data_IF_967922419181
#
_entry.id   IF_967922419181
#
_cell.length_a   1.000
_cell.length_b   1.000
_cell.length_c   1.000
_cell.angle_alpha   90.00
_cell.angle_beta   90.00
_cell.angle_gamma   90.00
#
_symmetry.space_group_name_H-M   'P 1'
#
loop_
_entity.id
_entity.type
_entity.pdbx_description
1 polymer ?
#
# COMPACT_ATOMS: atom_id res chain seq x y z
N UNK A 1 -11.74 -18.29 4.30
CA UNK A 1 -11.95 -17.32 3.25
C UNK A 1 -11.72 -16.26 3.17
N UNK A 2 -10.88 -15.88 1.97
CA UNK A 2 -10.61 -14.26 1.44
C UNK A 2 -11.49 -13.20 1.70
N UNK A 3 -11.51 -12.20 2.79
CA UNK A 3 -12.35 -11.18 2.54
C UNK A 3 -11.57 -10.16 1.57
N UNK A 4 -12.53 -9.54 1.10
CA UNK A 4 -12.48 -8.27 0.60
C UNK A 4 -12.57 -6.93 1.33
N UNK A 5 -11.44 -5.58 1.14
CA UNK A 5 -11.65 -4.97 1.97
C UNK A 5 -11.52 -3.71 0.76
N UNK A 6 -12.09 -3.10 1.01
CA UNK A 6 -12.51 -1.99 -0.33
C UNK A 6 -12.05 -0.85 0.24
N UNK A 7 -11.47 0.21 -0.05
CA UNK A 7 -11.51 1.76 -0.09
C UNK A 7 -12.00 2.23 -1.30
N UNK A 8 -13.46 2.62 -1.54
CA UNK A 8 -14.03 3.47 -2.32
C UNK A 8 -14.58 4.54 -2.26
N UNK A 9 -14.45 5.98 -2.79
CA UNK A 9 -15.38 7.43 -2.56
C UNK A 9 -16.72 6.98 -1.91
N UNK A 10 -17.89 6.12 -2.39
CA UNK A 10 -18.92 6.41 -2.09
C UNK A 10 -19.53 5.34 -0.55
N UNK A 11 -18.99 4.47 -0.44
CA UNK A 11 -19.09 3.48 0.15
C UNK A 11 -17.63 2.62 1.36
N UNK A 12 -16.63 3.60 1.29
CA UNK A 12 -15.40 2.83 2.50
C UNK A 12 -15.66 2.92 3.64
N UNK A 13 -15.56 1.94 4.46
CA UNK A 13 -15.42 1.45 5.67
C UNK A 13 -14.21 2.15 6.20
N UNK A 14 -13.13 2.77 5.44
CA UNK A 14 -11.97 3.02 5.94
C UNK A 14 -11.46 4.62 5.70
N UNK A 15 -11.35 5.41 6.30
CA UNK A 15 -10.81 6.57 5.59
C UNK A 15 -8.98 6.51 5.58
N UNK A 16 -8.21 5.31 5.94
CA UNK A 16 -7.24 5.54 5.47
C UNK A 16 -6.70 3.98 5.28
N UNK A 17 -5.42 4.13 4.37
CA UNK A 17 -5.09 2.49 3.90
C UNK A 17 -4.48 2.03 4.97
N UNK A 18 -4.26 2.68 6.13
CA UNK A 18 -3.48 2.17 7.34
C UNK A 18 -4.78 1.57 8.03
N UNK A 19 -5.80 1.94 8.20
CA UNK A 19 -6.93 1.44 8.89
C UNK A 19 -7.42 0.35 8.58
N UNK A 20 -7.74 0.03 6.96
CA UNK A 20 -7.62 -0.90 6.13
C UNK A 20 -7.09 -2.24 6.18
N UNK A 21 -5.30 -1.93 6.63
CA UNK A 21 -4.34 -3.01 6.76
C UNK A 21 -4.55 -3.80 8.40
N UNK A 22 -5.17 -2.88 9.33
CA UNK A 22 -5.13 -2.93 10.81
C UNK A 22 -6.43 -3.64 10.84
N UNK A 23 -7.42 -3.63 10.25
CA UNK A 23 -8.51 -4.40 10.29
C UNK A 23 -8.20 -5.75 9.13
N UNK A 24 -7.71 -6.03 8.42
CA UNK A 24 -7.11 -7.38 7.43
C UNK A 24 -6.50 -8.24 8.53
N UNK A 25 -7.23 -9.85 7.79
CA UNK A 25 -6.65 -10.80 8.34
C UNK A 25 -5.73 -11.15 7.35
N UNK A 26 -4.72 -12.40 7.77
CA UNK A 26 -4.39 -13.19 7.32
C UNK A 26 -5.00 -14.17 5.88
N UNK A 27 -4.18 -13.42 4.37
CA UNK A 27 -5.00 -14.07 2.97
C UNK A 27 -5.91 -13.11 2.65
N UNK A 28 -6.25 -11.97 3.24
CA UNK A 28 -7.13 -10.94 2.72
C UNK A 28 -6.32 -10.08 1.81
N UNK A 29 -7.31 -9.78 0.84
CA UNK A 29 -6.88 -8.56 -0.14
C UNK A 29 -7.81 -7.23 -0.05
N UNK A 30 -6.58 -6.26 0.18
CA UNK A 30 -7.16 -5.06 0.07
C UNK A 30 -7.07 -4.67 -1.55
N UNK A 31 -8.76 -4.00 -1.76
CA UNK A 31 -8.61 -3.39 -3.27
C UNK A 31 -9.06 -1.59 -2.69
N UNK A 32 -8.00 -1.10 -3.67
CA UNK A 32 -7.74 0.34 -3.60
C UNK A 32 -9.07 0.35 -5.26
N UNK A 33 -9.86 1.45 -4.61
CA UNK A 33 -10.01 2.54 -6.16
C UNK A 33 -9.31 3.52 -6.40
N UNK A 34 -9.56 3.63 -7.82
CA UNK A 34 -8.51 4.33 -8.76
C UNK A 34 -8.59 6.22 -7.51
N UNK A 35 -7.64 6.12 -7.88
CA UNK A 35 -7.23 7.71 -6.83
C UNK A 35 -5.98 7.77 -6.58
N UNK A 36 -5.71 8.98 -6.18
CA UNK A 36 -4.42 9.54 -5.41
C UNK A 36 -4.67 9.37 -3.69
N UNK A 37 -3.74 8.37 -3.09
CA UNK A 37 -3.84 8.48 -1.77
C UNK A 37 -2.54 8.95 -1.45
N UNK A 38 -2.43 9.88 -0.50
CA UNK A 38 -1.16 10.73 0.18
C UNK A 38 -0.99 9.79 1.24
N UNK A 39 0.48 9.46 1.96
CA UNK A 39 0.91 8.73 3.01
C UNK A 39 1.72 10.12 3.78
N UNK A 40 1.57 9.89 4.92
CA UNK A 40 2.32 10.61 5.41
C UNK A 40 3.92 10.17 5.67
N UNK A 41 5.05 11.39 5.11
CA UNK A 41 6.39 10.44 5.31
C UNK A 41 6.88 10.02 6.43
N UNK A 42 6.55 10.90 7.75
CA UNK A 42 6.80 10.19 9.19
C UNK A 42 5.65 9.54 9.64
N UNK A 43 4.76 8.90 9.12
CA UNK A 43 3.95 7.53 9.55
C UNK A 43 4.09 6.84 8.56
N UNK A 44 4.87 6.07 8.52
CA UNK A 44 5.23 4.34 7.60
C UNK A 44 3.75 3.73 7.47
N UNK A 45 3.15 3.16 6.50
CA UNK A 45 2.31 2.07 6.31
C UNK A 45 2.83 0.91 6.74
N UNK A 46 2.20 0.45 8.12
CA UNK A 46 3.08 -0.63 8.72
C UNK A 46 2.10 -1.89 8.13
N UNK A 47 2.50 -3.07 7.44
CA UNK A 47 2.26 -4.34 6.62
C UNK A 47 2.47 -5.23 7.45
N UNK A 48 2.30 -5.91 8.83
CA UNK A 48 2.20 -7.07 9.77
C UNK A 48 2.02 -8.30 9.18
N UNK A 49 0.41 -8.18 8.52
CA UNK A 49 -0.08 -9.46 8.08
C UNK A 49 0.44 -9.59 7.10
N UNK A 50 0.19 -11.27 6.30
CA UNK A 50 -0.09 -11.79 5.22
C UNK A 50 -1.13 -11.14 4.08
N UNK A 51 -0.70 -10.37 3.83
CA UNK A 51 -2.34 -9.70 2.85
C UNK A 51 -1.76 -8.87 1.38
N UNK A 52 -2.70 -8.81 0.36
CA UNK A 52 -2.48 -8.44 -0.78
C UNK A 52 -2.81 -7.17 -1.10
N UNK A 53 -2.18 -5.57 -1.59
CA UNK A 53 -2.30 -4.67 -1.51
C UNK A 53 -2.44 -4.28 -3.43
N UNK A 54 -4.03 -4.45 -3.68
CA UNK A 54 -3.83 -4.01 -5.24
C UNK A 54 -5.10 -3.20 -5.91
N UNK A 55 -4.78 -2.69 -7.09
CA UNK A 55 -6.21 -1.76 -7.69
C UNK A 55 -7.34 -2.51 -7.37
N UNK A 56 -8.82 -2.29 -7.26
CA UNK A 56 -10.05 -2.73 -7.40
C UNK A 56 -9.89 -3.22 -8.82
N UNK A 57 -10.59 -4.20 -8.77
CA UNK A 57 -10.68 -4.75 -10.50
C UNK A 57 -12.06 -4.34 -11.47
N UNK A 58 -13.05 -3.30 -10.68
CA UNK A 58 -13.36 -2.56 -11.27
C UNK A 58 -12.97 -1.15 -11.90
N UNK A 59 -11.85 -0.70 -10.82
CA UNK A 59 -11.15 0.51 -11.51
C UNK A 59 -10.75 0.28 -12.87
N UNK A 60 -10.65 1.56 -13.05
CA UNK A 60 -10.45 1.89 -14.91
C UNK A 60 -9.88 2.94 -14.52
N UNK A 61 -8.69 3.54 -13.77
CA UNK A 61 -7.62 4.13 -13.32
C UNK A 61 -7.06 3.87 -12.60
N UNK A 62 -5.96 4.63 -12.20
CA UNK A 62 -4.51 4.30 -11.33
C UNK A 62 -4.93 4.75 -10.15
N UNK A 63 -4.26 3.45 -9.22
CA UNK A 63 -3.91 3.87 -8.03
C UNK A 63 -2.41 4.53 -7.89
N UNK A 64 -2.70 5.66 -7.30
CA UNK A 64 -1.41 6.70 -7.10
C UNK A 64 -1.17 6.26 -5.54
N UNK A 65 -0.10 5.94 -5.13
CA UNK A 65 0.37 6.74 -3.71
C UNK A 65 1.48 7.40 -3.89
N UNK A 66 1.03 8.39 -2.75
CA UNK A 66 2.29 9.85 -2.83
C UNK A 66 2.85 9.41 -1.49
N UNK A 67 4.04 10.35 -1.14
CA UNK A 67 4.75 10.43 0.23
C UNK A 67 4.93 9.02 0.74
N UNK A 68 5.04 7.97 -0.08
CA UNK A 68 4.75 6.75 0.41
C UNK A 68 6.14 5.90 1.02
N UNK A 69 6.00 5.11 2.23
CA UNK A 69 6.86 5.13 2.78
C UNK A 69 6.52 3.19 3.77
N UNK A 70 6.23 2.28 3.05
CA UNK A 70 6.11 1.12 2.88
C UNK A 70 7.01 -0.01 4.23
N UNK A 71 6.64 0.06 5.38
CA UNK A 71 6.91 -0.89 5.81
C UNK A 71 6.68 -2.62 6.50
N UNK A 72 7.19 -3.19 5.65
CA UNK A 72 6.96 -4.76 5.90
C UNK A 72 7.79 -5.49 6.65
N UNK A 73 7.01 -6.22 7.77
CA UNK A 73 7.36 -7.08 8.54
C UNK A 73 6.54 -8.46 8.34
N UNK A 74 5.28 -8.27 7.64
CA UNK A 74 4.81 -9.00 7.17
C UNK A 74 4.98 -10.44 6.36
N UNK A 75 5.13 -11.51 6.38
CA UNK A 75 5.21 -12.67 5.28
C UNK A 75 4.26 -12.81 4.43
N UNK A 76 4.84 -12.94 2.52
CA UNK A 76 4.27 -13.01 1.77
C UNK A 76 3.15 -11.84 1.22
N UNK A 77 3.82 -10.64 1.65
CA UNK A 77 3.23 -9.59 1.52
C UNK A 77 2.91 -9.33 -0.26
N UNK A 78 2.38 -8.72 -0.90
CA UNK A 78 1.71 -8.72 -2.40
C UNK A 78 1.63 -7.08 -2.29
N UNK A 79 2.47 -6.52 -3.46
CA UNK A 79 1.84 -5.34 -3.55
C UNK A 79 1.51 -5.30 -5.17
N UNK A 80 0.92 -5.06 -5.77
CA UNK A 80 0.46 -5.65 -7.22
C UNK A 80 -0.29 -4.18 -7.70
N UNK A 81 0.38 -3.71 -8.78
CA UNK A 81 -0.62 -3.11 -9.79
C UNK A 81 -0.11 -1.38 -9.50
N UNK A 82 0.56 -1.01 -8.30
CA UNK A 82 0.43 0.54 -7.80
C UNK A 82 1.04 1.30 -8.46
N UNK A 83 0.85 2.58 -8.34
CA UNK A 83 1.94 3.47 -8.55
C UNK A 83 2.61 4.14 -7.41
N UNK A 84 3.44 3.98 -6.74
CA UNK A 84 4.45 4.10 -5.43
C UNK A 84 5.16 5.26 -6.03
N UNK A 85 4.90 6.33 -5.60
CA UNK A 85 6.40 7.67 -5.58
C UNK A 85 6.47 8.17 -3.99
N UNK A 86 8.06 7.94 -3.41
CA UNK A 86 8.44 8.40 -2.75
C UNK A 86 8.39 10.03 -2.91
N UNK A 87 8.36 10.65 -2.00
CA UNK A 87 8.56 11.99 -1.50
C UNK A 87 10.02 12.32 -1.10
N UNK A 88 10.94 12.53 -1.73
CA UNK A 88 12.28 12.52 -0.88
C UNK A 88 12.79 14.02 -0.11
N UNK A 89 13.00 14.08 0.77
CA UNK A 89 13.34 15.74 0.96
C UNK A 89 14.59 15.66 0.63
N UNK A 90 15.63 16.94 -0.04
CA UNK A 90 16.70 16.81 -0.26
C UNK A 90 18.04 16.42 0.41
N UNK A 91 17.34 16.20 1.60
CA UNK A 91 18.69 15.79 2.66
C UNK A 91 18.36 14.61 3.50
N UNK A 92 16.70 13.87 3.16
CA UNK A 92 16.87 12.91 3.62
C UNK A 92 16.25 12.01 2.76
N UNK A 93 17.25 10.83 2.36
CA UNK A 93 16.78 9.78 1.50
C UNK A 93 15.59 8.59 2.32
N UNK A 94 14.67 8.49 1.25
CA UNK A 94 13.65 7.64 1.94
C UNK A 94 13.15 6.66 1.08
N UNK A 95 12.79 5.03 1.81
CA UNK A 95 13.21 4.19 0.90
C UNK A 95 11.30 4.04 0.66
N UNK A 96 10.72 3.24 -0.95
CA UNK A 96 9.04 4.05 -0.36
C UNK A 96 8.91 2.38 -0.18
N UNK A 97 9.91 1.63 -0.21
CA UNK A 97 9.54 0.10 0.76
C UNK A 97 10.50 -0.98 1.12
N UNK A 98 10.36 -0.61 2.69
CA UNK A 98 11.17 -1.52 3.56
C UNK A 98 10.49 -2.65 3.85
N UNK A 99 11.07 -3.50 3.52
CA UNK A 99 10.97 -4.96 3.94
C UNK A 99 12.11 -5.29 5.37
N UNK A 100 11.93 -5.79 6.42
CA UNK A 100 12.45 -6.02 7.96
C UNK A 100 12.86 -7.33 8.16
N UNK A 101 13.43 -7.75 9.10
CA UNK A 101 13.77 -9.01 9.11
C UNK A 101 12.46 -9.62 9.69
N UNK A 102 12.23 -10.99 9.02
CA UNK A 102 11.50 -11.73 8.82
C UNK A 102 9.87 -11.45 7.98
N UNK A 103 10.31 -10.53 7.49
CA UNK A 103 9.10 -9.98 6.39
C UNK A 103 9.34 -10.77 4.68
N UNK A 104 8.78 -11.00 3.93
CA UNK A 104 8.73 -10.44 2.83
C UNK A 104 7.75 -10.42 1.66
N UNK A 105 8.42 -9.75 0.70
CA UNK A 105 7.37 -8.99 -0.36
C UNK A 105 7.65 -9.26 -1.60
N UNK A 106 6.17 -9.49 -2.23
CA UNK A 106 6.60 -9.48 -3.82
C UNK A 106 6.14 -7.94 -4.02
N UNK A 107 6.69 -7.38 -4.60
CA UNK A 107 6.03 -6.30 -5.73
C UNK A 107 6.19 -6.51 -7.76
N UNK A 108 4.79 -6.56 -7.96
CA UNK A 108 4.81 -6.89 -8.87
C UNK A 108 3.74 -6.30 -10.10
N UNK A 109 4.33 -5.69 -11.36
CA UNK A 109 3.61 -4.78 -11.73
C UNK A 109 2.90 -3.30 -11.40
N UNK A 110 4.10 -2.91 -10.55
CA UNK A 110 4.12 -1.90 -9.82
C UNK A 110 5.32 -0.70 -10.88
N UNK A 111 4.69 0.23 -10.34
CA UNK A 111 5.78 1.70 -11.03
C UNK A 111 6.22 2.16 -9.10
N UNK A 112 7.74 1.96 -9.03
CA UNK A 112 8.03 2.75 -7.77
C UNK A 112 9.40 3.34 -8.71
N UNK A 113 8.78 5.02 -8.19
CA UNK A 113 9.56 6.29 -8.64
C UNK A 113 9.93 6.78 -7.34
N UNK A 114 11.38 8.00 -6.93
CA UNK A 114 11.15 8.71 -6.24
C UNK A 114 11.37 9.69 -6.86
N UNK A 115 10.64 10.79 -6.50
CA UNK A 115 10.49 12.49 -7.16
C UNK A 115 11.74 13.19 -5.82
N UNK A 116 12.59 13.73 -6.45
CA UNK A 116 13.46 14.98 -5.45
C UNK A 116 12.81 16.06 -6.12
#
# INVERSE_FOLDING_TARGET
EMTKICLSSDESEFETIQQAVDKATEGDTLYLSSGQYDLVVDEPLQIRQQIRICPSPDSTEQVVITSACFIISGKDVVLEGLHISVEGEAEKSVDAVTVISGGSCTIRMCTVKSTT
#
